data_IF_253646992514
#
_entry.id   IF_253646992514
#
_cell.length_a   1.000
_cell.length_b   1.000
_cell.length_c   1.000
_cell.angle_alpha   90.00
_cell.angle_beta   90.00
_cell.angle_gamma   90.00
#
_symmetry.space_group_name_H-M   'P 1'
#
loop_
_entity.id
_entity.type
_entity.pdbx_description
1 polymer ?
#
# COMPACT_ATOMS: atom_id res chain seq x y z
N UNK A 1 -74.80 6.79 -34.31
CA UNK A 1 -73.53 6.16 -33.80
C UNK A 1 -73.66 6.10 -32.43
N UNK A 2 -73.95 4.88 -31.96
CA UNK A 2 -73.30 3.14 -31.35
C UNK A 2 -72.03 3.60 -30.57
N UNK A 3 -72.35 3.51 -29.41
CA UNK A 3 -72.32 2.12 -28.46
C UNK A 3 -70.77 2.78 -27.43
N UNK A 4 -71.02 2.90 -26.28
CA UNK A 4 -70.90 1.86 -25.20
C UNK A 4 -69.98 0.97 -24.79
N UNK A 5 -69.59 0.46 -23.48
CA UNK A 5 -69.15 -0.27 -22.67
C UNK A 5 -67.60 0.21 -22.50
N UNK A 6 -67.69 0.31 -20.75
CA UNK A 6 -68.14 -0.60 -19.65
C UNK A 6 -67.15 -1.90 -19.51
N UNK A 7 -66.18 -2.06 -18.60
CA UNK A 7 -66.45 -3.31 -17.58
C UNK A 7 -64.43 -3.81 -17.58
N UNK A 8 -64.38 -3.83 -16.23
CA UNK A 8 -64.27 -4.01 -15.04
C UNK A 8 -63.97 -5.82 -14.96
N UNK A 9 -62.32 -6.31 -14.75
CA UNK A 9 -62.52 -7.32 -14.05
C UNK A 9 -61.29 -6.81 -12.84
N UNK A 10 -61.29 -6.65 -11.39
CA UNK A 10 -62.26 -7.29 -10.86
C UNK A 10 -61.08 -8.67 -9.93
N UNK A 11 -60.59 -8.90 -9.38
CA UNK A 11 -61.04 -9.75 -8.19
C UNK A 11 -60.06 -11.38 -8.07
N UNK A 12 -59.16 -11.58 -7.18
CA UNK A 12 -58.73 -12.26 -5.83
C UNK A 12 -57.95 -13.84 -6.51
N UNK A 13 -57.11 -14.17 -5.44
CA UNK A 13 -56.92 -13.98 -3.94
C UNK A 13 -56.00 -15.30 -4.05
N UNK A 14 -55.19 -15.29 -2.53
CA UNK A 14 -54.46 -16.81 -2.19
C UNK A 14 -53.65 -17.38 -2.98
N UNK A 15 -52.59 -17.50 -2.69
CA UNK A 15 -52.43 -18.29 -1.35
C UNK A 15 -51.93 -19.74 -1.01
N UNK A 16 -51.08 -20.30 -0.22
CA UNK A 16 -50.49 -21.66 -0.10
C UNK A 16 -49.38 -21.84 -1.01
N UNK A 17 -48.01 -21.75 -0.05
CA UNK A 17 -47.04 -22.61 0.97
C UNK A 17 -47.04 -24.06 0.46
N UNK A 18 -45.54 -24.07 0.36
CA UNK A 18 -45.05 -25.46 1.12
C UNK A 18 -45.48 -26.64 0.71
N UNK A 19 -43.72 -27.37 0.66
CA UNK A 19 -43.88 -28.77 1.21
C UNK A 19 -43.04 -29.47 -0.32
N UNK A 20 -41.88 -29.94 -0.08
CA UNK A 20 -40.69 -30.50 0.50
C UNK A 20 -39.72 -31.01 -0.44
N UNK A 21 -38.26 -30.80 -0.26
CA UNK A 21 -37.46 -30.91 0.08
C UNK A 21 -36.59 -32.72 -0.65
N UNK A 22 -35.01 -32.59 -0.19
CA UNK A 22 -34.37 -33.74 -1.00
C UNK A 22 -33.37 -33.10 -1.65
N UNK A 23 -31.73 -33.01 -1.95
CA UNK A 23 -30.57 -33.51 -1.07
C UNK A 23 -29.77 -32.64 -0.79
N UNK A 24 -29.37 -32.31 0.13
CA UNK A 24 -28.39 -33.52 1.37
C UNK A 24 -27.28 -33.04 0.81
N UNK A 25 -26.72 -31.73 1.17
CA UNK A 25 -25.22 -31.57 2.25
C UNK A 25 -25.61 -30.12 2.89
N UNK A 26 -24.83 -30.85 4.29
CA UNK A 26 -25.01 -30.37 5.58
C UNK A 26 -23.61 -29.10 5.53
N UNK A 27 -23.88 -27.62 5.15
CA UNK A 27 -22.74 -26.78 5.40
C UNK A 27 -22.38 -26.69 6.70
N UNK A 28 -21.44 -26.57 7.69
CA UNK A 28 -21.22 -26.02 8.93
C UNK A 28 -21.76 -24.91 8.68
N UNK A 29 -23.16 -24.07 9.94
CA UNK A 29 -23.22 -22.86 9.68
C UNK A 29 -22.42 -22.06 11.48
N UNK A 30 -21.02 -22.75 11.44
CA UNK A 30 -20.29 -22.06 12.70
C UNK A 30 -19.24 -21.18 12.49
N UNK A 31 -18.94 -21.11 10.71
CA UNK A 31 -17.60 -20.69 10.51
C UNK A 31 -18.32 -19.12 10.56
N UNK A 32 -19.24 -18.48 9.51
CA UNK A 32 -19.58 -17.62 9.46
C UNK A 32 -19.89 -16.50 10.80
N UNK A 33 -20.48 -17.04 11.89
CA UNK A 33 -20.79 -16.13 13.16
C UNK A 33 -19.36 -15.72 13.65
N UNK A 34 -18.36 -16.94 13.64
CA UNK A 34 -16.97 -16.31 14.07
C UNK A 34 -16.57 -15.41 13.51
N UNK A 35 -17.00 -14.98 11.85
CA UNK A 35 -16.31 -13.80 11.05
C UNK A 35 -16.78 -12.37 11.72
N UNK A 36 -17.96 -12.39 11.68
CA UNK A 36 -19.28 -11.34 12.12
C UNK A 36 -18.88 -11.11 13.74
N UNK A 37 -18.48 -11.31 14.33
CA UNK A 37 -17.67 -11.73 15.81
C UNK A 37 -16.58 -10.56 16.61
N UNK A 38 -15.81 -10.95 15.01
CA UNK A 38 -14.40 -10.26 15.24
C UNK A 38 -14.74 -8.55 14.68
N UNK A 39 -15.88 -8.26 13.83
CA UNK A 39 -15.76 -7.02 13.01
C UNK A 39 -15.90 -5.88 14.39
N UNK A 40 -16.84 -5.93 14.86
CA UNK A 40 -17.70 -5.11 16.34
C UNK A 40 -16.44 -4.86 17.25
N UNK A 41 -15.36 -5.06 16.93
CA UNK A 41 -14.58 -4.08 17.61
C UNK A 41 -13.74 -2.65 17.14
N UNK A 42 -14.86 -1.73 17.54
CA UNK A 42 -14.57 -0.07 18.21
C UNK A 42 -13.26 0.78 17.42
N UNK A 43 -13.64 1.22 16.19
CA UNK A 43 -12.88 2.58 16.04
C UNK A 43 -12.86 3.69 16.65
N UNK A 44 -12.44 3.36 17.75
CA UNK A 44 -12.17 4.38 18.49
C UNK A 44 -10.26 5.69 18.19
N UNK A 45 -10.87 6.39 17.22
CA UNK A 45 -10.43 7.46 16.90
C UNK A 45 -9.64 8.50 17.75
N UNK A 46 -8.89 7.43 18.71
CA UNK A 46 -7.86 8.24 19.66
C UNK A 46 -6.87 8.82 18.80
N UNK A 47 -5.89 10.07 18.69
CA UNK A 47 -4.67 10.38 18.09
C UNK A 47 -4.04 9.87 18.81
N UNK A 48 -3.05 8.05 18.96
CA UNK A 48 -1.78 7.64 18.65
C UNK A 48 -1.05 7.72 18.03
N UNK A 49 0.30 9.19 18.42
CA UNK A 49 1.11 8.96 18.12
C UNK A 49 1.90 7.27 18.34
N UNK A 50 1.75 6.66 17.50
CA UNK A 50 2.05 5.13 17.90
C UNK A 50 3.43 5.06 17.59
N UNK A 51 4.50 6.63 18.66
CA UNK A 51 6.39 6.40 18.08
C UNK A 51 6.18 4.67 19.11
N UNK A 52 6.79 3.66 18.31
CA UNK A 52 6.84 2.79 18.95
C UNK A 52 8.04 2.15 19.05
N UNK A 53 8.83 3.38 20.09
CA UNK A 53 10.40 2.75 20.91
C UNK A 53 10.38 3.93 22.05
N UNK A 54 10.28 3.23 23.00
CA UNK A 54 11.35 3.79 24.58
C UNK A 54 12.27 4.33 24.24
N UNK A 55 12.47 5.74 24.48
CA UNK A 55 13.33 7.00 23.72
C UNK A 55 14.73 6.81 24.84
N UNK A 56 15.35 5.54 23.98
CA UNK A 56 16.78 5.74 24.24
C UNK A 56 17.90 5.33 23.02
N UNK A 57 17.09 5.28 21.77
CA UNK A 57 17.92 4.58 20.73
C UNK A 57 17.90 6.25 20.11
N UNK A 58 19.26 6.56 19.61
CA UNK A 58 19.70 7.66 18.85
C UNK A 58 19.10 7.62 17.82
N UNK A 59 19.26 6.62 16.89
CA UNK A 59 18.43 6.86 15.51
C UNK A 59 16.98 6.76 15.61
N UNK A 60 16.02 5.99 16.40
CA UNK A 60 14.30 6.92 16.80
C UNK A 60 14.44 8.00 16.86
N UNK A 61 15.17 8.77 18.08
CA UNK A 61 15.13 10.16 18.30
C UNK A 61 15.69 11.03 17.50
N UNK A 62 16.92 10.58 15.93
CA UNK A 62 16.61 11.70 15.16
C UNK A 62 15.92 11.62 14.17
N UNK A 63 15.02 10.51 13.96
CA UNK A 63 13.81 10.12 12.81
C UNK A 63 13.15 10.99 13.58
N UNK A 64 12.73 10.81 14.66
CA UNK A 64 11.25 11.91 15.21
C UNK A 64 12.03 13.22 15.27
N UNK A 65 12.72 13.59 15.37
CA UNK A 65 13.29 14.93 15.20
C UNK A 65 13.16 15.39 13.87
N UNK A 66 13.71 14.69 12.62
CA UNK A 66 13.10 14.50 11.49
C UNK A 66 11.89 15.03 10.55
N UNK A 67 11.07 13.96 11.48
CA UNK A 67 9.67 14.11 11.35
C UNK A 67 9.12 15.45 11.51
N UNK A 68 9.44 15.96 13.21
CA UNK A 68 8.78 16.98 13.81
C UNK A 68 9.79 18.19 12.99
N UNK A 69 11.07 18.69 12.74
CA UNK A 69 11.02 19.35 11.65
C UNK A 69 10.46 19.21 9.75
N UNK A 70 10.26 18.24 9.53
CA UNK A 70 9.66 18.19 8.55
C UNK A 70 7.58 18.10 8.52
N UNK A 71 7.05 18.11 9.77
CA UNK A 71 5.60 18.69 10.34
C UNK A 71 5.92 20.07 10.07
N UNK A 72 6.69 20.93 10.79
CA UNK A 72 7.22 22.25 10.96
C UNK A 72 7.19 22.95 9.85
N UNK A 73 7.34 22.45 8.76
CA UNK A 73 8.15 23.46 7.32
C UNK A 73 9.53 24.06 8.31
N UNK A 74 10.23 23.82 8.84
CA UNK A 74 11.56 23.89 9.54
C UNK A 74 12.74 23.71 9.13
N UNK A 75 13.11 24.73 7.49
CA UNK A 75 13.55 24.63 7.11
C UNK A 75 15.19 24.07 7.73
N UNK A 76 16.03 24.73 8.35
CA UNK A 76 16.61 25.35 9.46
C UNK A 76 17.06 24.08 10.17
N UNK A 77 15.66 23.50 10.66
CA UNK A 77 15.48 22.68 11.37
C UNK A 77 15.89 21.20 10.93
N UNK A 78 15.22 21.01 9.89
CA UNK A 78 15.39 20.26 8.64
C UNK A 78 16.98 19.42 8.33
N UNK A 79 17.33 20.87 8.21
CA UNK A 79 19.03 20.91 7.92
C UNK A 79 20.07 20.17 8.68
N UNK A 80 19.25 20.60 10.14
CA UNK A 80 20.33 20.45 11.08
C UNK A 80 20.58 18.82 11.71
N UNK A 81 19.12 18.13 10.81
CA UNK A 81 18.45 16.56 11.45
C UNK A 81 20.24 15.80 10.72
N UNK A 82 20.36 16.56 9.31
CA UNK A 82 21.19 15.70 8.35
C UNK A 82 22.67 15.55 8.91
N UNK A 83 23.53 14.84 8.71
CA UNK A 83 24.84 14.71 8.87
C UNK A 83 25.47 16.09 7.92
N UNK A 84 26.70 15.86 8.44
CA UNK A 84 27.81 16.99 8.25
C UNK A 84 27.62 16.95 6.51
N UNK A 85 28.28 16.16 6.30
CA UNK A 85 28.76 15.93 4.75
C UNK A 85 27.91 16.26 4.14
N UNK A 86 26.39 15.78 4.40
CA UNK A 86 25.05 16.03 3.42
C UNK A 86 25.18 17.70 3.57
N UNK A 87 25.21 17.77 4.29
CA UNK A 87 25.16 19.85 4.92
C UNK A 87 25.76 20.61 3.73
N UNK A 88 27.19 20.08 3.77
CA UNK A 88 28.85 20.54 3.01
C UNK A 88 28.45 20.15 1.74
N UNK A 89 27.93 19.19 1.33
CA UNK A 89 28.38 18.21 0.18
C UNK A 89 27.22 18.55 -1.32
N UNK A 90 26.23 18.61 -0.45
CA UNK A 90 24.92 18.28 -1.36
C UNK A 90 24.80 19.94 -2.11
N UNK A 91 24.83 19.89 -3.19
CA UNK A 91 24.84 21.40 -3.32
C UNK A 91 23.18 21.69 -4.19
N UNK A 92 22.58 20.43 -4.28
CA UNK A 92 20.88 20.80 -4.39
C UNK A 92 20.31 20.46 -3.22
N UNK A 93 20.54 20.55 -1.82
CA UNK A 93 20.09 20.42 -0.36
C UNK A 93 18.74 21.34 -0.55
N UNK A 94 19.53 22.88 -0.83
CA UNK A 94 18.44 23.66 -0.59
C UNK A 94 17.22 23.38 -1.63
N UNK A 95 17.20 23.23 -2.70
CA UNK A 95 15.83 23.26 -3.85
C UNK A 95 15.17 21.80 -3.21
N UNK A 96 15.53 20.99 -2.67
CA UNK A 96 15.30 19.54 -2.75
C UNK A 96 14.51 19.40 -1.81
N UNK A 97 15.29 20.12 -0.62
CA UNK A 97 14.16 20.85 0.66
C UNK A 97 12.55 21.47 0.70
N UNK A 98 12.83 22.59 -0.38
CA UNK A 98 12.15 23.45 -1.20
C UNK A 98 10.99 22.66 -1.49
N UNK A 99 10.95 21.79 -2.51
CA UNK A 99 10.64 20.72 -3.56
C UNK A 99 9.79 19.77 -2.20
N UNK A 100 10.54 19.38 -1.20
CA UNK A 100 9.70 18.05 -0.19
C UNK A 100 8.82 18.99 0.27
N UNK A 101 8.90 20.03 0.77
CA UNK A 101 7.85 21.07 1.55
C UNK A 101 6.64 21.32 0.46
N UNK A 102 7.23 22.03 -0.10
CA UNK A 102 5.87 22.00 -1.51
C UNK A 102 5.03 20.94 -1.72
N UNK A 103 5.48 19.16 -1.65
CA UNK A 103 4.42 18.12 -1.95
C UNK A 103 4.05 17.68 -0.77
N UNK A 104 4.60 17.82 0.58
CA UNK A 104 4.94 17.48 1.41
C UNK A 104 3.43 18.26 2.49
N UNK A 105 2.19 17.56 2.86
CA UNK A 105 1.14 18.50 3.16
C UNK A 105 1.45 18.81 4.62
N UNK A 106 1.55 18.34 5.03
CA UNK A 106 1.91 18.40 6.62
C UNK A 106 0.44 18.14 7.49
N UNK A 107 0.78 18.55 8.92
CA UNK A 107 1.27 17.59 9.50
C UNK A 107 1.41 16.23 9.52
N UNK A 108 2.11 15.29 10.19
CA UNK A 108 1.62 13.82 9.98
C UNK A 108 0.81 13.16 10.94
N UNK A 109 -0.19 12.26 10.47
CA UNK A 109 -0.96 11.84 10.90
C UNK A 109 -0.79 10.17 11.73
N UNK A 110 0.08 9.73 10.60
CA UNK A 110 0.35 8.59 11.42
C UNK A 110 1.76 8.12 10.71
N UNK A 111 2.56 7.37 11.32
CA UNK A 111 3.93 6.81 10.33
C UNK A 111 4.11 5.59 11.03
N UNK A 112 5.23 4.35 10.74
CA UNK A 112 6.08 3.35 11.38
C UNK A 112 7.01 3.28 10.69
N UNK A 113 8.48 3.61 11.11
CA UNK A 113 9.70 3.30 10.57
C UNK A 113 9.25 1.49 10.42
N UNK A 114 9.99 0.71 9.71
CA UNK A 114 10.36 -0.55 9.23
C UNK A 114 10.94 -0.59 10.25
N UNK A 115 10.99 -1.90 11.28
CA UNK A 115 12.26 -2.62 11.99
C UNK A 115 13.46 -3.35 11.15
N UNK A 116 14.32 -1.86 11.22
CA UNK A 116 15.29 -1.45 10.37
C UNK A 116 15.93 -3.22 9.38
N UNK A 117 15.71 -3.19 8.37
CA UNK A 117 16.79 -4.50 7.68
C UNK A 117 17.74 -3.56 7.07
N UNK A 118 18.65 -4.30 7.40
CA UNK A 118 20.23 -4.51 6.70
C UNK A 118 21.28 -3.48 7.50
N UNK A 119 22.07 -3.96 8.34
CA UNK A 119 23.13 -3.45 9.00
C UNK A 119 24.18 -3.70 8.22
N UNK A 120 24.97 -2.80 7.24
CA UNK A 120 25.54 -3.21 5.84
C UNK A 120 26.74 -2.51 6.55
N UNK A 121 27.87 -3.53 6.64
CA UNK A 121 29.18 -2.93 6.89
C UNK A 121 30.06 -2.89 5.50
N UNK A 122 30.41 -1.86 4.81
CA UNK A 122 31.29 -1.77 3.99
C UNK A 122 32.97 -1.19 4.64
N UNK A 123 33.43 -1.65 4.41
CA UNK A 123 34.64 -1.86 4.95
C UNK A 123 35.84 -1.55 3.76
N UNK A 124 35.59 -1.51 2.52
CA UNK A 124 36.47 -0.90 1.60
C UNK A 124 36.21 -0.05 0.35
N UNK A 125 37.61 1.08 0.41
CA UNK A 125 37.44 1.90 -0.41
C UNK A 125 36.59 3.53 -0.02
N UNK A 126 36.22 4.07 -0.68
CA UNK A 126 35.66 5.99 0.25
C UNK A 126 34.43 5.95 0.56
N UNK A 127 33.66 3.81 0.84
CA UNK A 127 32.55 4.07 1.15
C UNK A 127 32.47 3.16 2.75
N UNK A 128 33.70 3.17 3.08
CA UNK A 128 33.53 2.62 4.68
C UNK A 128 32.57 3.00 5.41
N UNK A 129 31.23 2.65 5.79
CA UNK A 129 30.51 2.97 7.35
C UNK A 129 29.83 1.87 7.56
N UNK A 130 29.66 1.81 8.75
CA UNK A 130 28.40 1.22 9.49
C UNK A 130 26.90 1.79 9.64
N UNK A 131 25.77 1.71 8.94
CA UNK A 131 24.71 1.95 8.63
C UNK A 131 23.31 1.30 8.21
N UNK A 132 22.26 1.90 9.18
CA UNK A 132 20.64 1.39 8.97
C UNK A 132 19.91 2.20 7.97
N UNK A 133 19.24 1.56 7.16
CA UNK A 133 18.73 1.83 6.42
C UNK A 133 17.07 1.90 6.94
N UNK A 134 16.22 3.27 7.21
CA UNK A 134 14.84 2.72 7.64
C UNK A 134 13.65 3.35 6.88
N UNK A 135 12.89 2.98 6.26
CA UNK A 135 11.73 3.07 5.21
C UNK A 135 10.37 3.71 6.20
N UNK A 136 10.13 4.84 5.57
CA UNK A 136 8.32 4.57 6.65
C UNK A 136 7.49 5.61 5.68
N UNK A 137 6.08 5.31 5.64
CA UNK A 137 5.12 5.49 5.24
C UNK A 137 4.25 6.71 6.07
N UNK A 138 4.37 7.99 5.75
CA UNK A 138 3.61 9.06 6.40
C UNK A 138 2.54 9.49 5.80
N UNK A 139 1.69 9.22 6.70
CA UNK A 139 -0.03 9.73 6.17
C UNK A 139 -0.26 10.99 6.67
N UNK A 140 -0.41 11.70 5.82
CA UNK A 140 -1.25 13.19 6.02
C UNK A 140 -2.28 13.78 5.00
N UNK A 141 -3.21 13.74 5.57
CA UNK A 141 -4.56 14.52 4.76
C UNK A 141 -5.11 13.80 3.67
N UNK A 142 -5.01 12.42 4.32
CA UNK A 142 -5.63 11.38 3.36
C UNK A 142 -4.63 11.15 2.67
N UNK A 143 -3.21 11.41 2.15
CA UNK A 143 -2.24 11.07 1.35
C UNK A 143 -1.57 10.35 2.13
N UNK A 144 -0.61 9.49 1.15
CA UNK A 144 0.35 8.54 1.72
C UNK A 144 1.69 9.10 1.14
N UNK A 145 2.90 9.48 2.20
CA UNK A 145 4.70 10.05 1.29
C UNK A 145 5.41 8.99 1.64
N UNK A 146 6.09 8.39 0.61
CA UNK A 146 7.06 7.31 0.80
C UNK A 146 8.04 7.57 1.41
N UNK A 147 8.89 7.56 2.59
CA UNK A 147 10.78 8.00 2.99
C UNK A 147 11.43 6.80 3.01
N UNK A 148 12.63 6.44 2.58
CA UNK A 148 13.53 5.56 3.02
C UNK A 148 14.49 6.97 3.06
N UNK A 149 15.23 6.73 4.18
CA UNK A 149 16.61 7.02 5.40
C UNK A 149 17.65 6.27 5.61
N UNK A 150 18.91 6.40 4.71
CA UNK A 150 20.19 5.74 5.98
C UNK A 150 20.48 6.59 7.12
N UNK A 151 20.70 6.05 7.83
CA UNK A 151 21.24 6.46 9.21
C UNK A 151 23.00 5.92 9.26
N UNK A 152 24.60 6.60 9.21
CA UNK A 152 25.29 5.97 9.07
C UNK A 152 25.50 6.39 10.68
N UNK A 153 25.85 5.36 11.53
CA UNK A 153 26.21 4.72 12.87
C UNK A 153 27.49 5.15 13.02
N UNK A 154 28.53 5.04 12.24
CA UNK A 154 29.89 4.93 11.93
C UNK A 154 30.17 5.33 10.91
N UNK A 155 31.13 6.30 10.60
CA UNK A 155 31.98 6.80 9.17
C UNK A 155 33.73 6.45 9.43
N UNK A 156 34.03 4.98 8.67
CA UNK A 156 35.44 4.78 8.83
C UNK A 156 36.51 5.79 8.41
N UNK A 157 35.74 6.46 7.61
CA UNK A 157 37.02 7.54 6.75
C UNK A 157 37.07 8.92 7.17
N UNK A 158 36.27 9.62 8.59
CA UNK A 158 35.87 10.66 9.02
C UNK A 158 35.76 11.64 8.07
N UNK A 159 34.58 10.91 7.51
CA UNK A 159 34.38 12.25 6.09
C UNK A 159 33.00 13.13 6.75
N UNK A 160 32.34 12.58 8.30
CA UNK A 160 31.17 13.78 8.47
C UNK A 160 29.78 12.97 8.21
N UNK A 161 29.67 11.84 8.17
CA UNK A 161 28.77 11.33 7.61
C UNK A 161 28.09 10.35 8.63
N UNK A 162 28.12 10.59 9.68
CA UNK A 162 27.24 10.11 10.83
C UNK A 162 26.26 10.81 10.75
N UNK A 163 25.18 10.04 11.19
CA UNK A 163 23.98 11.00 11.28
C UNK A 163 22.71 10.77 10.02
N UNK A 164 22.43 11.02 9.81
CA UNK A 164 21.09 11.08 8.36
C UNK A 164 21.79 11.35 7.17
N UNK A 165 22.42 10.19 6.48
CA UNK A 165 22.77 10.22 5.48
C UNK A 165 22.51 10.45 3.79
N UNK A 166 21.25 9.85 4.14
CA UNK A 166 20.54 10.16 2.73
C UNK A 166 18.89 10.18 2.93
N UNK A 167 18.25 10.58 2.19
CA UNK A 167 16.79 10.85 2.52
C UNK A 167 15.78 10.78 1.15
N UNK A 168 15.25 9.96 0.24
CA UNK A 168 14.88 9.50 -0.43
C UNK A 168 13.58 9.50 -0.44
N UNK A 169 12.29 10.80 -0.67
CA UNK A 169 11.11 10.76 -0.96
C UNK A 169 10.54 10.80 -1.89
N UNK A 170 9.21 10.34 -1.97
CA UNK A 170 8.32 10.16 -3.31
C UNK A 170 6.68 10.51 -2.61
N UNK A 171 6.04 11.08 -3.66
CA UNK A 171 4.60 10.78 -3.28
C UNK A 171 4.03 9.58 -3.52
N UNK A 172 2.62 9.01 -3.09
CA UNK A 172 2.02 8.21 -3.67
C UNK A 172 1.79 8.31 -5.27
N UNK A 173 2.06 9.28 -6.25
CA UNK A 173 1.63 8.47 -7.71
C UNK A 173 3.33 8.14 -7.95
N UNK A 174 4.15 9.03 -7.72
CA UNK A 174 5.82 8.22 -8.00
C UNK A 174 5.51 6.72 -7.44
N UNK A 175 5.41 6.51 -6.34
CA UNK A 175 5.14 5.00 -5.83
C UNK A 175 4.70 3.83 -6.70
N UNK A 176 3.34 4.43 -6.80
CA UNK A 176 2.35 3.48 -7.48
C UNK A 176 2.79 3.15 -9.30
N UNK A 177 3.76 4.54 -9.66
CA UNK A 177 4.29 4.57 -10.74
C UNK A 177 5.68 3.11 -11.22
N UNK A 178 6.25 3.47 -10.08
CA UNK A 178 7.83 2.87 -9.70
C UNK A 178 7.23 1.24 -9.41
N UNK A 179 6.31 1.00 -8.52
CA UNK A 179 5.50 0.05 -8.14
C UNK A 179 5.49 -1.10 -9.16
N UNK A 180 4.65 -0.61 -9.86
CA UNK A 180 3.65 -0.70 -11.18
C UNK A 180 4.72 -1.47 -12.76
N UNK A 181 5.81 -0.51 -12.05
CA UNK A 181 7.00 -0.95 -13.02
C UNK A 181 6.67 -0.15 -14.40
N UNK A 182 6.00 1.03 -14.51
CA UNK A 182 5.46 2.19 -15.06
C UNK A 182 6.44 3.61 -14.89
N UNK A 183 7.43 3.10 -15.15
CA UNK A 183 8.89 3.80 -15.88
C UNK A 183 8.74 5.04 -16.97
N UNK A 184 7.67 5.18 -17.63
CA UNK A 184 7.21 5.88 -18.62
C UNK A 184 6.92 7.19 -17.64
N UNK A 185 5.92 6.75 -16.71
CA UNK A 185 5.62 7.75 -15.89
C UNK A 185 5.90 8.51 -14.95
N UNK A 186 7.08 7.91 -14.84
CA UNK A 186 7.78 9.14 -13.54
C UNK A 186 9.61 8.84 -13.75
N UNK A 187 10.07 9.76 -13.33
CA UNK A 187 11.66 9.66 -14.09
C UNK A 187 12.69 9.30 -12.48
N UNK A 188 11.15 8.57 -11.33
CA UNK A 188 12.17 8.24 -10.37
C UNK A 188 12.78 7.02 -10.31
N UNK A 189 13.82 6.48 -10.22
CA UNK A 189 14.06 4.97 -10.55
C UNK A 189 14.94 4.04 -9.29
N UNK A 190 14.49 4.92 -7.97
CA UNK A 190 15.05 4.19 -6.97
C UNK A 190 16.30 4.31 -6.61
N UNK A 191 17.08 4.33 -5.43
CA UNK A 191 18.46 4.20 -4.99
C UNK A 191 19.64 3.56 -6.09
N UNK A 192 19.05 2.34 -6.39
CA UNK A 192 19.82 1.72 -7.33
C UNK A 192 20.45 2.02 -8.78
N UNK A 193 19.85 2.80 -9.38
CA UNK A 193 20.19 3.59 -10.28
C UNK A 193 20.86 5.27 -10.16
N UNK A 194 21.61 5.44 -9.07
CA UNK A 194 22.93 6.52 -8.59
C UNK A 194 23.75 5.62 -8.95
N UNK A 195 23.75 5.06 -9.69
CA UNK A 195 25.50 4.50 -9.91
C UNK A 195 26.40 5.05 -10.82
N UNK A 196 27.57 5.81 -9.48
CA UNK A 196 28.51 6.98 -10.59
C UNK A 196 28.09 8.49 -9.98
N UNK A 197 26.74 8.42 -8.99
CA UNK A 197 26.39 9.63 -8.64
C UNK A 197 27.02 9.98 -7.10
N UNK A 198 27.37 10.61 -5.99
CA UNK A 198 27.05 10.93 -4.73
C UNK A 198 25.94 10.74 -4.36
N UNK A 199 25.12 9.76 -3.51
CA UNK A 199 24.11 8.89 -2.78
C UNK A 199 24.44 9.82 -1.45
N UNK A 200 24.97 10.53 -0.72
CA UNK A 200 24.76 11.08 0.48
C UNK A 200 23.48 12.55 0.27
N UNK A 201 22.44 12.55 -0.28
CA UNK A 201 21.65 13.33 -0.34
C UNK A 201 20.50 13.69 0.33
N UNK A 202 19.72 14.56 0.10
CA UNK A 202 18.53 14.67 0.16
C UNK A 202 17.92 14.01 -1.65
N UNK A 203 17.09 13.68 -1.65
CA UNK A 203 16.22 12.95 -3.04
C UNK A 203 14.97 13.09 -3.02
N UNK A 204 14.21 14.03 -3.81
CA UNK A 204 12.83 14.09 -3.71
C UNK A 204 12.11 13.99 -4.97
N UNK A 205 11.55 12.84 -5.86
CA UNK A 205 10.95 12.78 -6.63
C UNK A 205 9.35 12.96 -6.39
N UNK A 206 8.61 13.53 -6.77
CA UNK A 206 7.31 13.99 -6.96
C UNK A 206 6.55 14.23 -8.11
N UNK A 207 7.42 14.34 -9.23
CA UNK A 207 7.28 14.36 -10.90
C UNK A 207 6.73 12.81 -11.04
N UNK A 208 5.54 13.24 -11.73
CA UNK A 208 4.51 12.12 -12.47
C UNK A 208 4.42 12.28 -13.73
N UNK A 209 3.96 11.66 -14.82
CA UNK A 209 2.76 11.85 -15.88
C UNK A 209 1.53 11.15 -16.12
N UNK A 210 0.46 12.09 -16.57
CA UNK A 210 -0.71 11.62 -16.71
C UNK A 210 -1.65 11.64 -15.30
N UNK A 211 -2.45 12.02 -15.31
CA UNK A 211 -3.59 11.66 -14.17
C UNK A 211 -4.15 10.13 -13.65
N UNK A 212 -3.96 9.78 -12.65
CA UNK A 212 -4.60 8.48 -12.28
C UNK A 212 -4.89 8.13 -11.02
N UNK A 213 -5.95 7.51 -10.47
CA UNK A 213 -5.94 7.01 -9.13
C UNK A 213 -5.20 6.18 -8.37
N UNK A 214 -4.36 6.18 -7.21
CA UNK A 214 -3.58 5.45 -6.17
C UNK A 214 -4.22 4.62 -4.90
N UNK A 215 -3.98 3.61 -4.66
CA UNK A 215 -4.39 2.89 -3.71
C UNK A 215 -3.53 2.20 -3.08
N UNK A 216 -3.35 2.36 -1.48
CA UNK A 216 -2.68 1.38 -1.41
C UNK A 216 -3.28 0.17 -0.48
N UNK A 217 -2.58 -1.08 -1.31
CA UNK A 217 -3.19 -2.16 -1.07
C UNK A 217 -2.00 -2.90 -0.51
N UNK A 218 -2.13 -4.00 0.50
CA UNK A 218 -1.11 -4.82 1.37
C UNK A 218 0.36 -4.44 1.39
N UNK A 219 0.14 -3.26 2.58
CA UNK A 219 1.69 -2.86 1.98
C UNK A 219 2.51 -1.84 1.15
N UNK A 220 1.79 -1.94 -0.37
CA UNK A 220 2.54 -0.97 -1.68
C UNK A 220 1.46 -0.20 -2.19
N UNK A 221 1.82 1.18 -2.36
CA UNK A 221 0.88 1.88 -3.53
C UNK A 221 1.25 1.56 -5.01
N UNK A 222 -0.11 1.41 -5.53
CA UNK A 222 0.06 1.17 -7.07
C UNK A 222 -1.16 1.73 -7.52
N UNK A 223 -1.22 1.80 -9.05
CA UNK A 223 -2.08 2.47 -9.38
C UNK A 223 -3.35 1.44 -9.89
N UNK A 224 -4.14 2.55 -9.34
CA UNK A 224 -6.01 1.86 -9.22
C UNK A 224 -6.80 2.55 -10.05
N UNK A 225 -7.78 1.47 -10.47
CA UNK A 225 -8.69 1.50 -11.60
C UNK A 225 -10.02 1.21 -11.15
N UNK A 226 -10.83 1.83 -10.26
CA UNK A 226 -12.19 1.66 -9.72
C UNK A 226 -12.78 0.64 -10.67
N UNK A 227 -13.55 -0.13 -9.69
CA UNK A 227 -14.22 -0.96 -10.96
C UNK A 227 -15.95 -0.95 -10.68
N UNK A 228 -17.08 -0.72 -11.95
CA UNK A 228 -18.06 -1.07 -12.31
C UNK A 228 -18.80 -1.74 -11.17
N UNK A 229 -18.08 -2.87 -10.99
CA UNK A 229 -19.30 -4.03 -9.86
C UNK A 229 -18.20 -4.54 -8.81
N UNK A 230 -18.90 -4.98 -7.90
CA UNK A 230 -17.76 -5.00 -6.63
C UNK A 230 -18.62 -6.71 -6.54
N UNK A 231 -17.84 -7.89 -6.11
CA UNK A 231 -18.22 -8.97 -5.43
C UNK A 231 -17.97 -9.36 -4.06
N UNK A 232 -18.38 -10.16 -3.49
CA UNK A 232 -18.06 -10.41 -2.05
C UNK A 232 -16.81 -11.47 -2.24
N UNK A 233 -15.86 -11.78 -1.17
CA UNK A 233 -14.93 -12.47 -1.20
C UNK A 233 -14.94 -13.93 -1.68
N UNK A 234 -15.68 -14.41 -0.81
CA UNK A 234 -16.25 -15.61 -0.79
C UNK A 234 -17.10 -16.49 -2.02
N UNK A 235 -17.53 -15.49 -3.10
CA UNK A 235 -17.16 -16.00 -4.68
C UNK A 235 -16.22 -15.74 -5.66
N UNK A 236 -15.16 -15.63 -5.34
CA UNK A 236 -13.54 -15.55 -6.25
C UNK A 236 -13.69 -16.86 -5.33
N UNK A 237 -13.99 -17.28 -4.18
CA UNK A 237 -13.47 -18.36 -3.94
C UNK A 237 -14.28 -19.37 -4.47
N UNK A 238 -15.34 -19.42 -4.25
CA UNK A 238 -16.47 -20.78 -4.80
C UNK A 238 -15.85 -20.64 -6.46
N UNK A 239 -15.69 -19.51 -6.80
CA UNK A 239 -15.89 -19.67 -8.31
C UNK A 239 -14.33 -20.71 -8.67
N UNK A 240 -13.30 -20.21 -8.17
CA UNK A 240 -11.84 -20.61 -7.95
C UNK A 240 -11.96 -21.96 -8.01
N UNK A 241 -12.86 -22.30 -7.28
CA UNK A 241 -12.49 -24.03 -6.59
C UNK A 241 -13.36 -25.01 -8.13
N UNK A 242 -14.18 -24.23 -8.66
CA UNK A 242 -14.93 -25.13 -9.97
C UNK A 242 -13.88 -24.43 -11.19
N UNK A 243 -13.01 -23.68 -11.08
CA UNK A 243 -12.41 -23.29 -12.29
C UNK A 243 -11.11 -22.37 -11.98
N UNK A 244 -10.01 -23.17 -11.93
CA UNK A 244 -8.88 -22.00 -11.32
C UNK A 244 -8.25 -21.46 -12.49
N UNK A 245 -8.80 -21.29 -13.95
CA UNK A 245 -8.18 -19.87 -14.79
C UNK A 245 -7.89 -18.96 -14.69
N UNK A 246 -7.45 -18.20 -14.85
CA UNK A 246 -7.38 -16.76 -15.13
C UNK A 246 -8.35 -16.27 -15.77
N UNK A 247 -8.27 -16.79 -17.01
CA UNK A 247 -9.29 -15.86 -18.12
C UNK A 247 -10.78 -16.44 -17.52
N UNK A 248 -11.44 -17.69 -17.07
CA UNK A 248 -12.87 -17.39 -16.09
C UNK A 248 -12.97 -16.43 -15.22
N UNK A 249 -11.71 -16.15 -14.63
CA UNK A 249 -11.46 -15.15 -13.57
C UNK A 249 -12.10 -13.39 -14.17
N UNK A 250 -10.63 -13.33 -15.08
CA UNK A 250 -11.19 -12.20 -15.73
C UNK A 250 -12.74 -11.77 -17.01
N UNK A 251 -12.96 -12.95 -17.41
CA UNK A 251 -14.58 -12.96 -18.36
C UNK A 251 -15.89 -12.56 -17.21
N UNK A 252 -15.40 -13.03 -16.05
CA UNK A 252 -16.50 -12.82 -14.47
C UNK A 252 -16.71 -11.67 -14.06
N UNK A 253 -15.14 -11.28 -13.72
CA UNK A 253 -14.82 -10.28 -12.40
C UNK A 253 -14.65 -9.42 -12.99
N UNK A 254 -14.32 -9.12 -14.50
CA UNK A 254 -13.58 -8.07 -15.04
C UNK A 254 -11.92 -7.72 -15.13
N UNK A 255 -11.46 -6.72 -15.30
CA UNK A 255 -10.14 -5.98 -15.15
C UNK A 255 -10.07 -5.70 -13.58
N UNK A 256 -8.83 -6.58 -12.74
CA UNK A 256 -8.67 -6.26 -11.80
C UNK A 256 -8.27 -4.74 -11.49
N UNK A 257 -8.71 -4.38 -10.27
CA UNK A 257 -8.06 -2.90 -9.67
C UNK A 257 -7.13 -2.32 -9.71
N UNK A 258 -6.27 -3.26 -9.42
CA UNK A 258 -5.01 -3.24 -9.59
C UNK A 258 -4.02 -4.26 -9.50
N UNK A 259 -2.65 -4.16 -9.17
CA UNK A 259 -1.70 -4.96 -10.00
C UNK A 259 -1.25 -5.84 -11.24
N UNK A 260 -0.93 -6.93 -11.51
CA UNK A 260 -0.46 -7.36 -12.71
C UNK A 260 -0.41 -9.05 -12.67
N UNK A 261 -1.01 -9.39 -13.79
CA UNK A 261 -0.82 -11.16 -14.05
C UNK A 261 0.66 -11.74 -13.73
N UNK A 262 1.44 -10.71 -13.48
CA UNK A 262 2.45 -11.29 -13.66
C UNK A 262 3.67 -11.96 -12.13
N UNK A 263 2.75 -10.91 -11.12
CA UNK A 263 2.41 -10.83 -10.03
C UNK A 263 1.85 -11.50 -8.96
N UNK A 264 0.35 -10.68 -8.82
CA UNK A 264 -0.80 -10.69 -8.44
C UNK A 264 -1.68 -9.56 -9.17
N UNK A 265 -3.25 -9.78 -8.92
CA UNK A 265 -4.17 -9.14 -9.13
C UNK A 265 -5.16 -8.81 -7.90
N UNK A 266 -5.15 -7.32 -7.70
CA UNK A 266 -6.50 -6.91 -6.66
C UNK A 266 -7.73 -6.67 -7.28
N UNK A 267 -8.29 -7.15 -6.43
CA UNK A 267 -9.94 -6.99 -7.13
C UNK A 267 -11.03 -6.18 -5.39
N UNK A 268 -11.52 -5.18 -5.75
CA UNK A 268 -12.03 -4.31 -4.69
C UNK A 268 -13.41 -5.77 -3.89
N UNK A 269 -13.96 -5.50 -3.00
CA UNK A 269 -14.94 -6.54 -2.14
C UNK A 269 -15.80 -5.21 -1.88
N UNK A 270 -17.14 -6.43 -1.61
CA UNK A 270 -18.43 -5.80 -0.96
C UNK A 270 -18.20 -6.14 0.38
N UNK A 271 -17.09 -6.90 0.60
CA UNK A 271 -17.40 -7.23 2.09
C UNK A 271 -16.63 -6.32 3.31
N UNK A 272 -15.98 -5.01 2.65
CA UNK A 272 -15.49 -3.57 3.40
C UNK A 272 -15.25 -2.79 2.38
N UNK A 273 -15.01 -1.48 2.69
CA UNK A 273 -14.68 -0.34 2.09
C UNK A 273 -13.11 -0.12 2.17
N UNK A 274 -12.46 -1.17 3.25
CA UNK A 274 -11.27 -0.95 3.70
C UNK A 274 -10.57 -2.69 2.89
N UNK A 275 -11.14 -3.59 2.39
CA UNK A 275 -10.83 -5.10 2.07
C UNK A 275 -10.77 -5.08 0.36
N UNK A 276 -10.03 -5.65 -0.01
CA UNK A 276 -9.54 -6.49 -1.59
C UNK A 276 -9.37 -7.85 -1.27
N UNK A 277 -9.57 -8.20 -2.48
CA UNK A 277 -9.23 -9.97 -2.38
C UNK A 277 -7.51 -9.77 -3.36
N UNK A 278 -6.56 -10.37 -3.08
CA UNK A 278 -5.76 -10.46 -3.89
C UNK A 278 -5.30 -12.38 -4.44
N UNK A 279 -5.49 -12.25 -5.91
CA UNK A 279 -5.23 -13.42 -6.31
C UNK A 279 -3.58 -13.37 -7.02
N UNK A 280 -3.30 -14.36 -6.46
CA UNK A 280 -1.62 -14.97 -6.85
C UNK A 280 -1.73 -15.84 -8.08
N UNK A 281 -1.08 -15.73 -9.14
CA UNK A 281 -1.06 -16.66 -10.16
C UNK A 281 0.25 -17.95 -10.45
N UNK A 282 -0.05 -18.77 -11.06
CA UNK A 282 1.01 -19.76 -11.67
C UNK A 282 0.88 -19.85 -13.28
N UNK A 283 2.18 -19.93 -13.33
CA UNK A 283 1.30 -20.74 -14.54
C UNK A 283 2.34 -19.95 -16.07
N UNK A 284 2.96 -20.34 -17.08
CA UNK A 284 3.32 -19.29 -17.91
C UNK A 284 2.80 -19.51 -19.11
N UNK A 285 2.03 -20.30 -19.51
CA UNK A 285 0.86 -20.39 -20.88
C UNK A 285 -0.16 -20.29 -20.70
N UNK A 286 -0.50 -21.22 -19.75
CA UNK A 286 -2.11 -21.00 -18.56
C UNK A 286 -2.13 -20.50 -17.28
N UNK A 287 -2.12 -18.97 -16.60
CA UNK A 287 -1.96 -18.83 -15.97
C UNK A 287 -3.27 -19.38 -15.18
N UNK A 288 -3.08 -19.92 -14.09
CA UNK A 288 -3.89 -20.73 -12.63
C UNK A 288 -3.72 -20.05 -11.81
N UNK A 289 -5.04 -19.63 -11.20
CA UNK A 289 -5.36 -19.22 -9.63
C UNK A 289 -4.34 -20.26 -8.57
N UNK A 290 -3.46 -19.66 -8.03
CA UNK A 290 -2.61 -20.37 -7.13
C UNK A 290 -3.12 -20.78 -5.40
N UNK A 291 -3.61 -18.77 -5.42
CA UNK A 291 -3.75 -18.54 -4.19
C UNK A 291 -4.96 -17.07 -4.17
N UNK A 292 -5.43 -17.39 -2.95
CA UNK A 292 -6.64 -15.90 -3.18
C UNK A 292 -6.61 -15.57 -1.22
N UNK A 293 -6.04 -14.57 -1.63
CA UNK A 293 -5.77 -14.03 -0.09
C UNK A 293 -6.94 -12.84 0.38
N UNK A 294 -7.47 -12.46 1.40
CA UNK A 294 -8.17 -11.30 1.56
C UNK A 294 -6.99 -10.47 2.42
N UNK A 295 -7.09 -9.03 1.86
CA UNK A 295 -6.01 -7.78 2.36
C UNK A 295 -6.70 -6.96 2.55
N UNK A 296 -6.28 -6.13 3.48
CA UNK A 296 -6.18 -4.53 3.77
C UNK A 296 -5.29 -3.54 2.88
N UNK A 297 -5.06 -2.67 3.60
CA UNK A 297 -4.20 -1.75 3.20
C UNK A 297 -2.46 -1.82 3.69
N UNK A 298 -2.58 -2.59 4.87
CA UNK A 298 -1.18 -2.51 5.35
C UNK A 298 -0.50 -3.87 4.91
N UNK A 299 -1.37 -5.03 5.21
CA UNK A 299 -1.03 -6.39 4.85
C UNK A 299 -2.17 -7.29 4.34
N UNK A 300 -1.56 -8.73 4.32
CA UNK A 300 -2.74 -10.02 4.10
C UNK A 300 -3.17 -9.94 5.30
N UNK A 301 -4.59 -10.57 5.69
CA UNK A 301 -5.33 -11.12 6.96
C UNK A 301 -5.95 -12.30 6.70
N UNK A 302 -6.17 -12.87 5.48
CA UNK A 302 -6.55 -14.41 5.36
C UNK A 302 -5.78 -14.78 4.24
N UNK A 303 -5.65 -16.13 4.46
CA UNK A 303 -5.90 -16.83 3.03
C UNK A 303 -6.87 -17.74 2.75
N UNK A 304 -7.76 -17.35 1.72
CA UNK A 304 -9.34 -17.88 1.78
C UNK A 304 -9.54 -19.36 0.66
N UNK A 305 -8.19 -19.25 -0.03
CA UNK A 305 -8.08 -20.68 -0.59
C UNK A 305 -5.95 -20.25 -1.43
N UNK A 306 -6.07 -22.08 -1.22
CA UNK A 306 -4.85 -22.26 -2.03
C UNK A 306 -4.74 -23.57 -2.48
N UNK A 307 -4.25 -23.77 -3.27
CA UNK A 307 -3.67 -24.97 -4.09
C UNK A 307 -2.12 -25.33 -3.81
N UNK A 308 -1.83 -24.46 -2.70
CA UNK A 308 -0.03 -25.23 -2.50
C UNK A 308 -0.67 -25.80 -1.55
N UNK A 309 0.68 -27.30 -1.89
CA UNK A 309 0.38 -28.68 -1.47
C UNK A 309 1.87 -28.67 -0.82
#
# INVERSE_FOLDING_TARGET
MIKNNNSRIVIRLVGVICCLVLTGCSFPNGVMKSFFKSMNKTKTIGKSVVSSSEHTDPIGVAMNEFVEALDAHDEERLKKCLSKYVQTSDSDLDAEIATLFEAYSGPTESWKWSQGSSEVMKRDGNEGRDYVTLTAVLKSKGRNYYISIDYTKRDFNDLGREGICLVDFTTQEVQAAYRNERFDLTEYRGEYYWEGEDRYKVHVTTSHKDEYETQRICGYETIYYPAEAEFYAMDYVKDVKKNNSLNSLLEKYGKPNAGSPEVCMYYKVKDSDDFYICVYLRGAKEKKVMQVDLVDEDRSVETLYSDLK
#
